data_IF_482854463990
#
_entry.id   IF_482854463990
#
_cell.length_a   1.000
_cell.length_b   1.000
_cell.length_c   1.000
_cell.angle_alpha   90.00
_cell.angle_beta   90.00
_cell.angle_gamma   90.00
#
_symmetry.space_group_name_H-M   'P 1'
#
loop_
_entity.id
_entity.type
_entity.pdbx_description
1 polymer ?
#
# COMPACT_ATOMS: atom_id res chain seq x y z
N UNK A 1 9.28 3.64 -23.13
CA UNK A 1 8.42 2.85 -22.46
C UNK A 1 8.14 1.42 -23.55
N UNK A 2 8.44 0.69 -22.77
CA UNK A 2 7.97 -1.03 -23.91
C UNK A 2 6.02 -1.18 -23.97
N UNK A 3 6.12 -1.09 -25.09
CA UNK A 3 4.88 -1.37 -25.66
C UNK A 3 3.61 -1.71 -24.85
N UNK A 4 2.98 -1.02 -23.89
CA UNK A 4 2.11 -1.86 -22.77
C UNK A 4 0.76 -2.18 -23.16
N UNK A 5 0.53 -2.19 -24.73
CA UNK A 5 -0.71 -2.00 -25.36
C UNK A 5 -1.35 -3.80 -25.35
N UNK A 6 -0.64 -4.37 -24.06
CA UNK A 6 -1.26 -5.90 -24.16
C UNK A 6 -0.50 -6.62 -23.19
N UNK A 7 -0.34 -5.87 -22.08
CA UNK A 7 -0.05 -5.95 -21.09
C UNK A 7 -0.89 -7.36 -20.28
N UNK A 8 -0.39 -8.37 -19.28
CA UNK A 8 -1.48 -9.21 -18.84
C UNK A 8 -2.16 -8.90 -17.73
N UNK A 9 -1.55 -7.82 -17.26
CA UNK A 9 -2.57 -6.87 -16.08
C UNK A 9 -2.88 -5.77 -16.38
N UNK A 10 -4.54 -5.08 -15.95
CA UNK A 10 -4.22 -3.72 -16.02
C UNK A 10 -4.84 -3.38 -14.19
N UNK A 11 -4.06 -2.20 -13.81
CA UNK A 11 -4.30 -1.84 -12.51
C UNK A 11 -4.97 -0.37 -12.74
N UNK A 12 -6.09 -0.41 -11.25
CA UNK A 12 -6.66 1.32 -11.83
C UNK A 12 -5.94 1.53 -10.56
N UNK A 13 -5.68 3.20 -10.77
CA UNK A 13 -5.51 3.80 -10.35
C UNK A 13 -6.25 5.35 -10.66
N UNK A 14 -5.58 7.05 -9.56
CA UNK A 14 -6.57 8.05 -9.81
C UNK A 14 -5.28 8.60 -10.60
N UNK A 15 -5.66 9.51 -12.11
CA UNK A 15 -5.38 10.75 -11.98
C UNK A 15 -4.53 11.90 -11.53
N UNK A 16 -5.30 12.26 -10.57
CA UNK A 16 -5.29 13.46 -9.57
C UNK A 16 -5.68 12.83 -8.26
N UNK A 17 -5.11 13.37 -7.29
CA UNK A 17 -4.85 13.35 -5.42
C UNK A 17 -4.20 14.72 -5.35
N UNK A 18 -4.79 15.02 -3.79
CA UNK A 18 -4.31 16.40 -2.82
C UNK A 18 -2.85 15.92 -2.48
N UNK A 19 -2.34 16.55 -2.69
CA UNK A 19 -0.29 16.62 -2.22
C UNK A 19 0.22 15.50 -1.52
N UNK A 20 -0.56 15.52 -0.40
CA UNK A 20 -0.40 14.65 1.20
C UNK A 20 -0.90 13.20 0.78
N UNK A 21 -1.31 12.39 -0.27
CA UNK A 21 -1.87 11.31 -0.81
C UNK A 21 -0.97 11.17 -1.96
N UNK A 22 -0.28 11.45 -2.48
CA UNK A 22 0.67 11.36 -3.81
C UNK A 22 1.84 10.59 -3.26
N UNK A 23 1.72 9.28 -3.98
CA UNK A 23 2.55 8.38 -3.39
C UNK A 23 2.30 7.23 -2.09
N UNK A 24 1.11 7.36 -1.72
CA UNK A 24 0.29 6.88 -0.69
C UNK A 24 -0.94 6.03 -0.80
N UNK A 25 -1.51 6.31 -2.21
CA UNK A 25 -2.48 5.60 -2.83
C UNK A 25 -2.10 4.19 -2.93
N UNK A 26 -3.16 3.26 -2.55
CA UNK A 26 -3.14 1.49 -2.52
C UNK A 26 -2.80 0.95 -3.60
N UNK A 27 -2.82 1.69 -5.25
CA UNK A 27 -2.45 1.03 -6.48
C UNK A 27 -1.14 1.02 -6.39
N UNK A 28 -0.12 1.89 -5.41
CA UNK A 28 1.22 1.53 -5.08
C UNK A 28 1.51 0.19 -4.92
N UNK A 29 0.95 -0.72 -4.03
CA UNK A 29 1.17 -1.78 -3.54
C UNK A 29 1.17 -3.16 -5.26
N UNK A 30 -0.17 -3.30 -5.71
CA UNK A 30 0.26 -3.62 -6.81
C UNK A 30 1.03 -3.56 -7.56
N UNK A 31 1.20 -2.35 -7.95
CA UNK A 31 2.63 -1.72 -8.70
C UNK A 31 3.90 -1.95 -8.31
N UNK A 32 3.86 -2.03 -7.14
CA UNK A 32 4.94 -2.89 -6.52
C UNK A 32 5.11 -4.10 -6.68
N UNK A 33 4.69 -4.56 -6.44
CA UNK A 33 4.16 -6.02 -6.70
C UNK A 33 5.01 -6.34 -8.21
N UNK A 34 4.17 -6.05 -9.18
CA UNK A 34 4.34 -6.23 -10.88
C UNK A 34 6.10 -6.07 -11.04
N UNK A 35 6.57 -4.86 -10.84
CA UNK A 35 8.11 -4.26 -10.38
C UNK A 35 9.13 -5.16 -10.18
N UNK A 36 8.68 -6.23 -8.79
CA UNK A 36 9.56 -6.97 -8.08
C UNK A 36 9.68 -8.11 -9.07
N UNK A 37 8.33 -8.83 -9.39
CA UNK A 37 8.42 -9.85 -10.16
C UNK A 37 8.67 -10.03 -12.15
N UNK A 38 9.31 -8.45 -12.37
CA UNK A 38 9.24 -7.81 -13.62
C UNK A 38 7.91 -8.28 -14.59
N UNK A 39 6.39 -8.42 -14.07
CA UNK A 39 5.53 -8.59 -14.75
C UNK A 39 4.83 -7.08 -15.41
N UNK A 40 4.39 -6.94 -16.74
CA UNK A 40 4.02 -5.80 -17.12
C UNK A 40 3.00 -5.41 -17.16
N UNK A 41 2.31 -4.29 -16.67
CA UNK A 41 1.23 -4.21 -16.68
C UNK A 41 0.86 -2.95 -17.17
N UNK A 42 -0.78 -2.44 -16.92
CA UNK A 42 -1.72 -1.18 -17.98
C UNK A 42 -1.89 -0.67 -16.39
N UNK A 43 -1.77 0.78 -16.57
CA UNK A 43 -2.64 1.75 -15.70
C UNK A 43 -4.28 1.93 -16.28
N UNK A 44 -4.82 2.30 -15.82
CA UNK A 44 -6.58 2.84 -16.11
C UNK A 44 -6.98 3.79 -14.44
N UNK A 45 -6.47 5.38 -15.19
CA UNK A 45 -6.77 6.77 -14.46
C UNK A 45 -8.07 6.42 -14.49
N UNK A 46 -8.38 7.11 -13.11
CA UNK A 46 -9.86 7.50 -12.85
C UNK A 46 -9.74 9.02 -11.97
N UNK A 47 -11.12 9.93 -12.69
CA UNK A 47 -10.87 10.88 -12.11
C UNK A 47 -11.53 10.70 -10.82
N UNK A 48 -10.69 11.15 -9.26
CA UNK A 48 -11.55 10.61 -8.11
C UNK A 48 -12.67 11.26 -7.47
N UNK A 49 -12.96 12.63 -8.68
CA UNK A 49 -14.41 13.55 -8.15
C UNK A 49 -15.46 13.12 -9.02
N UNK A 50 -15.50 12.36 -10.25
CA UNK A 50 -16.87 12.14 -11.43
C UNK A 50 -16.07 10.21 -11.55
N UNK A 51 -15.80 9.53 -10.97
CA UNK A 51 -16.07 8.20 -11.60
C UNK A 51 -17.32 8.10 -12.32
N UNK A 52 -17.12 6.66 -13.18
CA UNK A 52 -18.15 6.74 -13.87
C UNK A 52 -19.14 5.60 -13.30
N UNK A 53 -20.33 5.62 -13.33
CA UNK A 53 -21.13 4.55 -12.49
C UNK A 53 -20.63 2.65 -12.55
N UNK A 54 -20.21 2.54 -13.86
CA UNK A 54 -19.91 1.46 -13.93
C UNK A 54 -18.93 0.80 -13.36
N UNK A 55 -18.07 2.20 -12.91
CA UNK A 55 -16.73 1.65 -11.97
C UNK A 55 -17.06 0.96 -10.83
N UNK A 56 -18.64 1.22 -9.93
CA UNK A 56 -18.87 0.38 -9.40
C UNK A 56 -18.88 -0.67 -9.26
N UNK A 57 -19.65 -1.49 -10.19
CA UNK A 57 -19.31 -2.87 -10.60
C UNK A 57 -18.45 -3.66 -10.74
N UNK A 58 -16.73 -2.74 -10.61
CA UNK A 58 -15.90 -3.58 -10.10
C UNK A 58 -15.33 -3.47 -9.03
N UNK A 59 -15.71 -2.30 -8.20
CA UNK A 59 -15.01 -1.53 -7.07
C UNK A 59 -16.70 -0.92 -6.19
N UNK A 60 -17.13 -1.57 -5.57
CA UNK A 60 -18.35 -1.24 -5.03
C UNK A 60 -18.15 -0.54 -4.07
N UNK A 61 -17.20 0.36 -3.43
CA UNK A 61 -16.89 1.38 -2.45
C UNK A 61 -16.32 2.36 -3.77
N UNK A 62 -15.99 2.46 -5.02
CA UNK A 62 -15.63 3.61 -5.63
C UNK A 62 -13.80 4.16 -5.16
N UNK A 63 -13.21 2.79 -4.78
CA UNK A 63 -11.70 2.69 -4.26
C UNK A 63 -11.23 2.66 -5.70
N UNK A 64 -9.87 2.52 -5.49
CA UNK A 64 -8.50 1.69 -6.14
C UNK A 64 -7.57 1.07 -5.15
N UNK A 65 -7.25 -0.14 -5.15
CA UNK A 65 -6.88 -0.17 -7.39
C UNK A 65 -8.07 -1.31 -7.18
N UNK A 66 -8.40 -2.08 -8.24
CA UNK A 66 -8.48 -2.71 -8.86
C UNK A 66 -7.64 -3.22 -9.94
N UNK A 67 -7.83 -4.58 -10.21
CA UNK A 67 -6.59 -5.32 -10.88
C UNK A 67 -7.62 -6.34 -11.90
N UNK A 68 -7.12 -5.85 -13.36
CA UNK A 68 -7.56 -6.82 -14.21
C UNK A 68 -6.97 -7.94 -14.97
N UNK A 69 -6.84 -9.31 -14.57
CA UNK A 69 -6.17 -10.45 -14.78
C UNK A 69 -5.92 -10.72 -16.26
N UNK A 70 -6.47 -10.16 -17.46
CA UNK A 70 -6.55 -10.63 -18.65
C UNK A 70 -6.60 -12.17 -19.47
N UNK A 71 -5.06 -12.80 -18.13
CA UNK A 71 -4.61 -14.04 -18.75
C UNK A 71 -5.63 -14.86 -17.99
N UNK A 72 -6.35 -14.24 -16.68
CA UNK A 72 -7.24 -15.79 -16.36
C UNK A 72 -8.59 -15.17 -16.65
N UNK A 73 -8.86 -14.28 -17.18
CA UNK A 73 -10.24 -13.29 -17.43
C UNK A 73 -10.99 -13.19 -15.51
N UNK A 74 -9.78 -12.76 -14.96
CA UNK A 74 -10.35 -12.11 -13.72
C UNK A 74 -10.71 -10.25 -13.43
N UNK A 75 -11.37 -9.99 -12.64
CA UNK A 75 -11.32 -8.81 -11.92
C UNK A 75 -11.61 -9.20 -10.52
N UNK A 76 -11.17 -8.20 -10.13
CA UNK A 76 -10.50 -8.40 -8.34
C UNK A 76 -10.70 -6.71 -7.86
N UNK A 77 -10.91 -6.88 -6.70
CA UNK A 77 -10.26 -5.41 -5.78
C UNK A 77 -9.63 -5.57 -4.74
N UNK A 78 -9.60 -4.93 -3.88
CA UNK A 78 -8.50 -5.32 -2.10
C UNK A 78 -7.30 -5.25 -2.06
N UNK A 79 -6.41 -4.64 -2.28
CA UNK A 79 -4.85 -4.18 -3.06
C UNK A 79 -4.11 -5.61 -1.80
N UNK A 80 -4.78 -5.72 -0.80
CA UNK A 80 -4.13 -7.24 -0.05
C UNK A 80 -4.27 -8.60 -0.83
N UNK A 81 -5.76 -8.73 -1.04
CA UNK A 81 -6.04 -9.63 -1.77
C UNK A 81 -5.61 -9.66 -3.46
N UNK A 82 -5.18 -8.70 -4.15
CA UNK A 82 -4.13 -8.18 -5.17
C UNK A 82 -3.01 -8.78 -5.06
N UNK A 83 -2.29 -8.04 -4.17
CA UNK A 83 -1.44 -8.61 -3.52
C UNK A 83 -0.96 -10.46 -3.64
N UNK A 84 -1.90 -11.24 -3.06
CA UNK A 84 -1.63 -12.35 -2.96
C UNK A 84 -2.16 -13.07 -4.42
N UNK A 85 -2.88 -12.51 -5.33
CA UNK A 85 -3.25 -13.04 -6.70
C UNK A 85 -1.66 -12.97 -7.94
N UNK A 86 -0.91 -11.41 -7.36
CA UNK A 86 0.46 -11.35 -7.80
C UNK A 86 1.02 -12.19 -7.04
N UNK A 87 0.90 -12.96 -5.82
CA UNK A 87 1.84 -13.39 -5.21
C UNK A 87 1.74 -15.23 -5.76
N UNK A 88 0.70 -15.16 -6.15
CA UNK A 88 0.74 -16.80 -6.71
C UNK A 88 0.89 -17.34 -8.26
N UNK A 89 1.72 -15.72 -8.66
CA UNK A 89 2.41 -16.06 -10.18
C UNK A 89 3.53 -15.57 -9.70
N UNK A 90 4.36 -15.80 -8.52
CA UNK A 90 6.37 -15.91 -8.54
C UNK A 90 6.72 -16.21 -7.02
N UNK A 91 6.98 -17.45 -7.21
CA UNK A 91 7.97 -17.21 -5.41
C UNK A 91 8.31 -16.19 -4.50
N UNK A 92 9.33 -15.08 -5.89
CA UNK A 92 9.52 -14.10 -4.83
C UNK A 92 8.93 -12.86 -4.14
N UNK A 93 7.18 -13.41 -4.56
CA UNK A 93 6.22 -12.46 -3.34
C UNK A 93 5.82 -13.43 -2.39
N UNK A 94 5.53 -14.75 -2.81
CA UNK A 94 5.21 -15.59 -1.70
C UNK A 94 5.90 -17.42 -1.92
N UNK A 95 6.51 -17.34 -0.66
CA UNK A 95 6.67 -18.94 -0.50
C UNK A 95 5.31 -19.51 -1.00
N UNK A 96 6.17 -21.33 -1.61
CA UNK A 96 4.81 -22.47 -1.51
C UNK A 96 5.01 -23.48 -0.83
N UNK A 97 6.13 -23.22 -0.06
CA UNK A 97 6.55 -23.93 1.21
C UNK A 97 5.01 -23.54 2.41
N UNK A 98 4.51 -24.68 2.81
CA UNK A 98 2.94 -24.14 3.31
C UNK A 98 3.49 -23.72 4.40
N UNK A 99 4.32 -23.61 4.99
CA UNK A 99 4.94 -22.57 6.83
C UNK A 99 5.26 -21.45 6.11
N UNK A 100 5.78 -21.31 5.20
CA UNK A 100 6.44 -19.96 5.14
C UNK A 100 5.06 -18.89 4.26
N UNK A 101 4.54 -20.16 3.64
CA UNK A 101 2.95 -19.09 2.90
C UNK A 101 2.08 -18.90 4.21
N UNK A 102 1.96 -19.20 5.00
CA UNK A 102 0.72 -19.24 5.92
C UNK A 102 1.20 -18.14 6.77
N UNK A 103 2.68 -17.74 7.47
CA UNK A 103 3.55 -16.73 7.60
C UNK A 103 2.92 -15.29 7.13
N UNK A 104 3.89 -15.28 5.57
CA UNK A 104 3.43 -14.33 4.81
C UNK A 104 1.89 -13.97 5.15
N UNK A 105 1.33 -14.92 4.67
CA UNK A 105 -0.64 -14.59 4.72
C UNK A 105 -0.33 -13.72 5.82
N UNK A 106 -0.43 -14.74 7.23
CA UNK A 106 -1.10 -13.87 8.43
C UNK A 106 0.32 -12.42 8.77
N UNK A 107 1.57 -11.80 8.50
CA UNK A 107 1.96 -10.45 8.37
C UNK A 107 1.23 -10.21 6.88
N UNK A 108 0.30 -9.94 6.14
CA UNK A 108 -0.21 -9.42 5.19
C UNK A 108 -1.30 -9.17 6.10
N UNK A 109 -2.04 -9.97 6.47
CA UNK A 109 -3.43 -9.53 6.91
C UNK A 109 -3.31 -8.66 8.75
N UNK A 110 -1.81 -8.91 9.21
CA UNK A 110 -1.28 -8.23 10.54
C UNK A 110 -1.36 -6.54 10.01
N UNK A 111 -0.94 -6.80 8.57
CA UNK A 111 -0.53 -5.02 7.94
C UNK A 111 -2.09 -3.84 8.08
N UNK A 112 -2.66 -5.14 7.37
CA UNK A 112 -3.93 -4.33 7.17
C UNK A 112 -4.66 -4.22 8.49
N UNK A 113 -5.03 -5.23 9.52
CA UNK A 113 -5.31 -4.92 10.20
C UNK A 113 -5.41 -4.62 12.17
N UNK A 114 -3.83 -5.16 12.18
CA UNK A 114 -3.10 -4.54 13.24
C UNK A 114 -2.66 -3.45 13.29
N UNK A 115 -2.12 -2.73 12.03
CA UNK A 115 -1.23 -1.73 11.97
C UNK A 115 -2.03 -0.60 11.53
N UNK A 116 -2.48 -0.88 9.63
CA UNK A 116 -2.68 0.42 9.27
C UNK A 116 -4.46 1.22 10.24
N UNK A 117 -4.64 0.28 10.94
CA UNK A 117 -6.18 0.82 11.20
C UNK A 117 -5.45 2.50 12.49
N UNK A 118 -4.39 2.03 13.02
CA UNK A 118 -4.16 3.37 13.69
C UNK A 118 -3.40 4.40 12.74
N UNK A 119 -2.56 3.67 11.67
CA UNK A 119 -1.95 4.48 10.90
C UNK A 119 -2.93 6.07 10.45
N UNK A 120 -4.23 5.31 9.55
CA UNK A 120 -5.08 5.84 9.50
C UNK A 120 -5.94 6.75 10.03
N UNK A 121 -6.05 6.59 11.30
CA UNK A 121 -6.99 7.30 12.22
C UNK A 121 -5.84 8.36 12.56
N UNK A 122 -4.62 7.95 12.78
CA UNK A 122 -3.78 9.06 12.90
C UNK A 122 -3.94 10.42 11.71
N UNK A 123 -3.68 9.75 10.83
CA UNK A 123 -4.07 11.04 9.13
C UNK A 123 -5.51 11.79 9.60
N UNK A 124 -6.25 10.48 9.70
CA UNK A 124 -7.69 11.27 10.17
C UNK A 124 -7.60 12.58 11.38
N UNK A 125 -6.70 12.43 12.76
CA UNK A 125 -6.76 13.45 13.14
C UNK A 125 -5.74 14.82 12.91
N UNK A 126 -4.99 14.18 12.01
CA UNK A 126 -3.82 15.12 11.48
C UNK A 126 -3.98 15.96 10.41
N UNK A 127 -4.61 15.24 9.86
CA UNK A 127 -4.96 15.91 8.35
C UNK A 127 -7.05 16.31 8.06
N UNK A 128 -7.68 15.11 8.09
CA UNK A 128 -8.77 15.41 7.91
C UNK A 128 -9.83 16.12 9.07
N UNK A 129 -9.13 15.59 10.44
CA UNK A 129 -10.36 17.14 11.14
C UNK A 129 -9.11 17.62 12.20
N UNK A 130 -8.25 17.71 11.17
CA UNK A 130 -6.86 18.75 11.97
C UNK A 130 -7.54 20.20 12.17
N UNK A 131 -7.40 20.51 13.48
CA UNK A 131 -8.23 21.44 14.49
C UNK A 131 -9.50 21.39 15.19
N UNK A 132 -9.41 20.56 15.28
CA UNK A 132 -10.93 19.96 15.74
C UNK A 132 -10.70 19.45 16.93
N UNK A 133 -11.95 19.94 17.62
CA UNK A 133 -11.09 19.99 19.31
C UNK A 133 -11.08 18.07 19.95
N UNK A 134 -12.01 17.82 19.42
CA UNK A 134 -12.18 15.83 19.89
C UNK A 134 -10.75 15.47 19.08
N UNK A 135 -9.71 15.99 17.63
CA UNK A 135 -8.67 15.25 17.32
C UNK A 135 -7.97 15.32 18.20
N UNK A 136 -7.58 16.51 19.25
CA UNK A 136 -6.82 17.31 19.77
C UNK A 136 -6.62 16.52 20.93
N UNK A 137 -7.58 15.87 21.46
CA UNK A 137 -7.90 15.13 22.73
C UNK A 137 -7.61 13.72 22.63
N UNK A 138 -7.56 13.36 21.08
CA UNK A 138 -7.42 12.02 20.87
C UNK A 138 -5.82 11.41 20.76
N UNK A 139 -5.36 12.70 20.10
CA UNK A 139 -3.73 12.69 19.70
C UNK A 139 -2.92 11.63 20.90
N UNK A 140 -2.98 12.24 22.28
CA UNK A 140 -1.79 11.32 22.89
C UNK A 140 -2.36 10.10 23.14
N UNK A 141 -3.65 9.64 23.04
CA UNK A 141 -4.28 8.44 23.72
C UNK A 141 -4.10 7.43 22.17
N UNK A 142 -4.60 8.19 21.15
CA UNK A 142 -3.50 6.96 19.91
C UNK A 142 -1.83 7.19 19.54
N UNK A 143 -1.62 8.07 20.17
CA UNK A 143 -0.19 8.27 19.71
C UNK A 143 0.34 7.20 20.67
N UNK A 144 -0.05 6.99 21.86
CA UNK A 144 0.60 6.11 22.91
C UNK A 144 0.47 4.62 22.52
N UNK A 145 -1.17 4.40 22.64
CA UNK A 145 -1.51 3.25 21.40
C UNK A 145 -0.81 2.24 20.34
N UNK A 146 -0.34 3.41 18.91
CA UNK A 146 0.02 3.16 18.19
C UNK A 146 1.59 2.74 18.90
N UNK A 147 2.11 3.56 19.33
CA UNK A 147 3.71 3.43 19.89
C UNK A 147 3.75 1.93 20.65
N UNK A 148 2.56 1.46 21.62
CA UNK A 148 2.87 0.15 22.30
C UNK A 148 2.56 -1.07 20.88
N UNK A 149 1.81 -1.06 19.85
CA UNK A 149 1.89 -1.85 18.44
C UNK A 149 2.74 -1.90 17.91
N UNK A 150 3.25 -0.55 17.76
CA UNK A 150 5.45 -0.57 17.03
C UNK A 150 5.99 -1.37 17.85
N UNK A 151 5.71 -1.20 19.35
CA UNK A 151 7.09 -1.63 19.67
C UNK A 151 7.13 -3.26 19.61
N UNK A 152 5.70 -4.06 19.66
CA UNK A 152 5.61 -5.52 19.76
C UNK A 152 6.36 -5.70 18.05
N UNK A 153 5.83 -4.88 17.39
CA UNK A 153 6.25 -4.65 16.16
C UNK A 153 7.86 -4.98 16.04
N UNK A 154 8.42 -4.10 16.37
CA UNK A 154 9.70 -3.81 16.57
C UNK A 154 10.17 -5.38 17.28
N UNK A 155 9.97 -5.61 18.43
CA UNK A 155 10.07 -7.00 19.17
C UNK A 155 10.39 -8.42 18.19
N UNK A 156 9.17 -8.40 17.16
CA UNK A 156 9.15 -9.59 16.23
C UNK A 156 9.44 -9.54 14.99
N UNK A 157 10.57 -8.38 14.62
CA UNK A 157 11.11 -8.18 13.22
C UNK A 157 13.26 -8.24 14.08
N UNK A 158 12.82 -8.27 15.40
CA UNK A 158 14.31 -8.01 16.31
C UNK A 158 15.33 -9.06 15.55
N UNK A 159 16.21 -9.04 14.46
CA UNK A 159 16.99 -10.01 14.01
C UNK A 159 16.32 -10.84 13.05
N UNK A 160 15.61 -9.69 12.62
CA UNK A 160 15.03 -10.78 10.84
C UNK A 160 15.10 -9.00 9.86
N UNK A 161 15.16 -9.45 8.80
CA UNK A 161 15.21 -8.82 7.94
C UNK A 161 13.90 -8.28 6.97
N UNK A 162 12.90 -9.51 7.23
CA UNK A 162 11.86 -9.64 5.90
C UNK A 162 10.66 -10.39 7.50
N UNK A 163 9.60 -10.14 7.22
CA UNK A 163 8.35 -10.60 8.16
C UNK A 163 8.59 -12.00 8.12
N UNK A 164 8.24 -12.64 7.12
CA UNK A 164 7.73 -14.02 7.26
C UNK A 164 9.13 -14.87 6.70
N UNK A 165 10.62 -14.12 6.80
CA UNK A 165 12.02 -14.93 6.44
C UNK A 165 12.43 -14.18 5.52
N UNK A 166 12.12 -14.44 4.18
CA UNK A 166 11.71 -13.63 2.80
C UNK A 166 10.83 -12.78 2.83
N UNK A 167 11.98 -12.23 1.72
CA UNK A 167 10.53 -10.80 1.01
C UNK A 167 9.65 -11.40 0.60
N UNK A 168 8.60 -10.24 0.86
CA UNK A 168 6.89 -11.11 0.38
C UNK A 168 6.19 -10.12 0.25
N UNK A 169 4.71 -10.40 -0.03
CA UNK A 169 3.41 -9.92 0.18
C UNK A 169 3.51 -8.68 1.24
N UNK A 170 3.85 -9.42 2.15
CA UNK A 170 3.48 -8.95 3.64
C UNK A 170 4.53 -7.98 3.48
N UNK A 171 5.30 -7.68 3.04
CA UNK A 171 6.54 -6.57 3.64
C UNK A 171 6.21 -5.37 2.54
N UNK A 172 5.40 -5.90 1.23
CA UNK A 172 4.74 -5.02 0.57
C UNK A 172 3.66 -3.77 0.92
N UNK A 173 2.45 -4.77 1.73
CA UNK A 173 1.76 -4.13 2.82
C UNK A 173 2.38 -3.33 3.58
N UNK A 174 3.35 -4.09 4.86
CA UNK A 174 3.82 -3.50 5.87
C UNK A 174 4.35 -2.60 5.52
N UNK A 175 5.41 -2.18 4.98
CA UNK A 175 6.55 -1.24 4.32
C UNK A 175 5.23 0.09 4.15
N UNK A 176 4.55 -0.29 3.23
CA UNK A 176 3.66 1.04 2.80
C UNK A 176 2.59 1.34 3.73
N UNK A 177 2.08 0.42 4.48
CA UNK A 177 1.63 1.13 6.00
C UNK A 177 2.32 1.62 7.23
N UNK A 178 3.68 1.39 7.08
CA UNK A 178 4.81 1.84 7.91
C UNK A 178 5.12 3.65 7.34
N UNK A 179 5.17 3.66 6.06
CA UNK A 179 5.22 4.91 5.90
C UNK A 179 4.31 6.26 6.03
N UNK A 180 3.19 5.69 6.60
CA UNK A 180 1.52 6.67 6.96
C UNK A 180 2.54 7.16 8.11
N UNK A 181 3.27 6.82 8.72
CA UNK A 181 3.86 7.09 10.17
C UNK A 181 5.42 7.53 9.77
N UNK A 182 5.91 8.09 8.71
CA UNK A 182 6.70 8.74 8.94
C UNK A 182 6.80 10.11 9.13
N UNK A 183 7.75 10.83 9.51
CA UNK A 183 7.74 12.09 10.16
C UNK A 183 6.25 12.18 11.99
N UNK A 184 6.17 11.26 11.84
CA UNK A 184 5.13 11.53 13.47
C UNK A 184 6.26 10.99 14.52
N UNK A 185 7.53 10.88 14.60
CA UNK A 185 8.39 10.37 15.11
C UNK A 185 7.74 8.61 15.74
N UNK A 186 6.87 7.69 15.57
CA UNK A 186 6.45 6.51 15.81
C UNK A 186 7.33 5.87 14.83
N UNK A 187 8.10 6.13 13.85
CA UNK A 187 9.11 4.96 13.31
C UNK A 187 10.54 5.47 14.05
N UNK A 188 10.62 6.43 13.88
CA UNK A 188 11.79 7.30 14.20
C UNK A 188 12.55 6.93 15.71
N UNK A 189 11.97 6.84 16.56
CA UNK A 189 12.06 6.32 17.97
C UNK A 189 12.20 5.11 17.82
N UNK A 190 11.97 4.04 16.79
CA UNK A 190 12.06 2.41 16.60
C UNK A 190 13.33 1.93 15.78
N UNK A 191 14.95 2.22 16.24
CA UNK A 191 15.67 1.81 14.78
C UNK A 191 15.17 0.14 14.00
N UNK A 192 14.78 -0.70 14.63
CA UNK A 192 14.23 -1.88 13.94
C UNK A 192 13.46 -2.00 12.92
N UNK A 193 12.34 -0.90 13.37
CA UNK A 193 11.45 -0.54 11.83
C UNK A 193 12.01 0.19 11.10
N UNK A 194 12.42 1.48 11.41
CA UNK A 194 13.41 2.43 10.79
C UNK A 194 14.05 1.67 9.47
N UNK A 195 14.93 0.85 10.55
CA UNK A 195 15.58 -0.19 9.36
C UNK A 195 15.26 -0.87 8.32
N UNK A 196 13.95 -1.70 8.98
CA UNK A 196 13.37 -2.51 8.16
C UNK A 196 12.59 -1.78 7.21
N UNK A 197 12.43 -0.46 7.10
CA UNK A 197 11.43 0.41 6.76
C UNK A 197 12.55 1.36 4.99
N UNK A 198 13.85 1.48 5.63
CA UNK A 198 14.35 2.25 4.98
C UNK A 198 15.05 0.72 3.83
N UNK A 199 15.03 -0.60 4.88
CA UNK A 199 15.63 -1.69 3.10
C UNK A 199 14.50 -1.62 2.53
N UNK A 200 13.45 -1.47 2.86
CA UNK A 200 12.18 -1.85 2.32
C UNK A 200 12.23 -0.56 0.56
N UNK A 201 12.08 0.27 1.31
CA UNK A 201 12.04 1.62 0.17
C UNK A 201 13.36 1.82 -0.65
N UNK A 202 14.24 1.19 -0.31
CA UNK A 202 15.58 1.41 -1.00
C UNK A 202 15.38 0.44 -2.33
N UNK A 203 14.25 -0.60 -2.18
CA UNK A 203 14.63 -1.31 -3.39
C UNK A 203 14.27 -0.90 -4.52
N UNK A 204 14.69 -1.07 -5.79
CA UNK A 204 14.81 -0.52 -6.78
C UNK A 204 13.42 -0.90 -7.33
N UNK A 205 12.45 -1.87 -7.13
CA UNK A 205 11.15 -2.03 -7.70
C UNK A 205 10.08 -0.94 -6.66
N UNK A 206 10.59 -1.14 -5.56
CA UNK A 206 9.55 -0.04 -5.11
C UNK A 206 9.65 1.76 -5.27
N UNK A 207 11.03 1.66 -6.06
CA UNK A 207 11.60 3.45 -6.26
C UNK A 207 10.72 3.58 -8.12
N UNK A 208 10.59 2.29 -8.50
CA UNK A 208 10.42 2.37 -9.81
C UNK A 208 8.56 2.30 -10.10
N UNK A 209 8.17 2.12 -9.05
CA UNK A 209 6.68 2.09 -9.18
C UNK A 209 6.20 3.18 -8.33
N UNK A 210 6.80 3.65 -7.28
CA UNK A 210 6.56 4.79 -6.97
C UNK A 210 6.72 6.19 -7.73
N UNK A 211 7.95 6.40 -7.91
CA UNK A 211 7.86 7.27 -9.58
C UNK A 211 7.19 7.00 -10.89
N UNK A 212 6.80 5.77 -10.95
CA UNK A 212 5.36 5.97 -11.90
C UNK A 212 4.68 6.53 -11.42
N UNK A 213 3.69 6.23 -10.16
CA UNK A 213 2.70 6.69 -9.46
C UNK A 213 2.44 8.34 -9.66
N UNK A 214 3.78 8.78 -9.41
CA UNK A 214 4.24 10.17 -9.41
C UNK A 214 4.05 10.66 -10.68
N UNK A 215 4.03 9.94 -11.55
CA UNK A 215 3.91 10.43 -12.89
C UNK A 215 2.61 10.86 -13.60
N UNK A 216 1.82 9.83 -12.85
CA UNK A 216 0.58 9.97 -13.15
C UNK A 216 -0.47 11.02 -12.67
N UNK A 217 0.39 11.40 -11.85
CA UNK A 217 -1.01 12.90 -11.12
C UNK A 217 -0.58 14.07 -12.07
N UNK A 218 -1.74 14.50 -12.44
CA UNK A 218 -1.95 16.02 -13.05
C UNK A 218 -1.63 16.78 -12.10
N UNK A 219 -2.07 17.96 -12.25
CA UNK A 219 -1.74 19.53 -11.39
C UNK A 219 -2.97 19.44 -10.98
N UNK A 220 -3.79 20.29 -9.80
CA UNK A 220 -4.89 20.90 -9.03
C UNK A 220 -5.58 21.06 -10.58
N UNK A 221 -6.81 20.19 -10.63
CA UNK A 221 -7.92 20.43 -11.46
C UNK A 221 -8.49 21.74 -11.02
N UNK A 222 -8.72 21.97 -11.92
CA UNK A 222 -9.92 24.13 -11.95
C UNK A 222 -10.79 23.44 -11.38
N UNK A 223 -11.77 24.08 -10.25
CA UNK A 223 -13.14 23.86 -9.85
C UNK A 223 -13.64 23.53 -10.99
N UNK A 224 -14.72 22.86 -10.55
CA UNK A 224 -16.31 22.35 -11.67
C UNK A 224 -16.86 23.30 -11.25
N UNK A 225 -17.10 24.58 -12.15
CA UNK A 225 -18.09 25.70 -11.96
C UNK A 225 -19.65 24.70 -11.92
#
# INVERSE_FOLDING_TARGET
MPDTNNAPVEITGFDWVPDFAKGFVRDLRPRWACEEIGLPYEMRLLDVRNKPDSYFAEQPWGQVPVLSDRDQDLCMFESGAILLHLGEKDERLLPRDPHGRTLAISWLFAAYNSVEPLMFELANIEIFAAGEQWAELRRPSLVAFAGQRLDRLAAAMAGRDWLAGQFSVADIAMATVLRQAEGSGLIEDRPVLMAYLQRSIARPAFKAALAAQLADFKPMPEPVS
#
